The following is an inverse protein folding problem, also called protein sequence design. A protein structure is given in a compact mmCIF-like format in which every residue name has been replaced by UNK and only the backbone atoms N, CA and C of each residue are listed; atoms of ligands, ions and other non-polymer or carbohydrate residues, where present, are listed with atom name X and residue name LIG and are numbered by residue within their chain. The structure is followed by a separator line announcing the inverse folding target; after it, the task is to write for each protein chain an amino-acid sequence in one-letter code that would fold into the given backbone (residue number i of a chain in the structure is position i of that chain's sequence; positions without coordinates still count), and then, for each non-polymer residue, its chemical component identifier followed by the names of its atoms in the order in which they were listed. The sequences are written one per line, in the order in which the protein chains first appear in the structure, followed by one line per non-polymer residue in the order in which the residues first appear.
data_IF_378229701541
#
_entry.id   IF_378229701541
#
_cell.length_a   1.000
_cell.length_b   1.000
_cell.length_c   1.000
_cell.angle_alpha   90.00
_cell.angle_beta   90.00
_cell.angle_gamma   90.00
#
_symmetry.space_group_name_H-M   'P 1'
#
loop_
_entity.id
_entity.type
_entity.pdbx_description
1 polymer ?
#
# COMPACT_ATOMS: atom_id res chain seq x y z
N UNK A 1 47.74 15.82 4.78
CA UNK A 1 46.64 16.31 5.17
C UNK A 1 45.24 14.92 6.21
N UNK A 2 45.30 15.18 7.49
CA UNK A 2 44.78 14.42 7.59
C UNK A 2 43.24 14.89 8.16
N UNK A 3 42.37 13.69 7.37
CA UNK A 3 40.60 13.60 7.41
C UNK A 3 40.59 13.45 8.86
N UNK A 4 39.66 14.57 9.35
CA UNK A 4 39.35 14.47 10.65
C UNK A 4 37.50 13.70 10.47
N UNK A 5 36.98 13.05 10.82
CA UNK A 5 35.72 12.84 10.62
C UNK A 5 35.02 14.19 11.23
N UNK A 6 33.86 14.40 9.90
CA UNK A 6 32.99 15.45 10.51
C UNK A 6 32.11 15.34 11.92
N UNK A 7 32.00 16.38 12.62
CA UNK A 7 31.90 15.98 13.87
C UNK A 7 30.26 15.99 13.49
N UNK A 8 29.20 15.24 13.98
CA UNK A 8 27.97 15.18 14.08
C UNK A 8 27.30 16.25 14.44
N UNK A 9 26.19 16.23 13.21
CA UNK A 9 25.65 17.87 13.01
C UNK A 9 24.72 18.30 14.40
N UNK A 10 24.54 19.30 14.91
CA UNK A 10 23.84 19.11 16.37
C UNK A 10 22.46 18.55 15.38
N UNK A 11 21.63 17.93 16.49
CA UNK A 11 20.39 17.75 15.98
C UNK A 11 19.71 19.23 16.50
N UNK A 12 19.26 19.80 15.46
CA UNK A 12 18.52 20.96 15.00
C UNK A 12 17.09 20.72 16.01
N UNK A 13 16.63 21.28 16.72
CA UNK A 13 15.36 20.87 17.08
C UNK A 13 14.39 20.97 15.83
N UNK A 14 13.37 19.85 15.71
CA UNK A 14 12.43 20.06 14.46
C UNK A 14 11.73 21.06 14.25
N UNK A 15 11.69 21.90 12.94
CA UNK A 15 11.10 23.17 13.21
C UNK A 15 9.22 22.40 13.53
N UNK A 16 8.45 23.64 13.26
CA UNK A 16 6.52 23.21 13.50
C UNK A 16 6.58 22.01 12.90
N UNK A 17 7.08 21.73 11.69
CA UNK A 17 6.02 20.80 11.01
C UNK A 17 5.41 21.39 9.71
N UNK A 18 4.33 20.49 9.43
CA UNK A 18 3.17 21.40 8.33
C UNK A 18 1.95 20.97 8.72
N UNK A 19 1.12 21.27 9.90
CA UNK A 19 0.11 21.01 10.64
C UNK A 19 -1.03 21.09 9.39
N UNK A 20 -1.58 21.69 8.50
CA UNK A 20 -2.33 21.85 7.93
C UNK A 20 -2.05 20.84 5.97
N UNK A 21 -0.58 19.80 6.71
CA UNK A 21 -0.22 19.22 5.21
C UNK A 21 -2.11 18.13 5.05
N UNK A 22 -2.56 18.71 4.10
CA UNK A 22 -3.82 17.64 3.35
C UNK A 22 -3.08 16.40 2.48
N UNK A 23 -1.93 16.96 1.75
CA UNK A 23 -1.35 16.14 0.39
C UNK A 23 0.44 16.02 0.11
N UNK A 24 1.00 15.17 -0.15
CA UNK A 24 2.11 15.31 -0.21
C UNK A 24 2.40 13.72 -1.40
N UNK A 25 3.25 14.10 -2.36
CA UNK A 25 3.69 13.59 -3.46
C UNK A 25 5.13 14.09 -3.41
N UNK A 26 5.77 12.67 -3.40
CA UNK A 26 7.63 12.38 -3.45
C UNK A 26 7.56 11.31 -4.89
N UNK A 27 6.31 11.12 -5.94
CA UNK A 27 6.61 10.57 -6.59
C UNK A 27 7.22 10.37 -7.65
N UNK A 28 8.26 9.89 -8.06
CA UNK A 28 9.36 9.74 -9.06
C UNK A 28 9.36 8.24 -9.75
N UNK A 29 9.53 8.80 -11.52
CA UNK A 29 10.15 7.66 -12.27
C UNK A 29 11.11 7.14 -11.95
N UNK A 30 12.28 7.29 -11.32
CA UNK A 30 13.80 6.92 -11.00
C UNK A 30 13.49 6.36 -9.47
N UNK A 31 14.20 5.08 -8.93
CA UNK A 31 14.40 4.74 -7.84
C UNK A 31 14.59 6.31 -6.90
N UNK A 32 13.95 6.84 -6.05
CA UNK A 32 14.06 8.03 -5.44
C UNK A 32 14.41 6.99 -3.71
N UNK A 33 15.79 8.23 -3.25
CA UNK A 33 16.25 7.79 -2.37
C UNK A 33 15.91 8.04 -1.09
N UNK A 34 14.32 8.92 -1.05
CA UNK A 34 13.57 8.88 0.28
C UNK A 34 13.95 7.90 0.93
N UNK A 35 14.39 7.79 2.34
CA UNK A 35 14.54 7.07 3.20
C UNK A 35 13.17 7.35 4.55
N UNK A 36 12.86 6.56 5.77
CA UNK A 36 12.10 6.59 6.43
C UNK A 36 12.14 7.83 8.10
N UNK A 37 13.39 7.63 7.61
CA UNK A 37 13.89 9.35 8.25
C UNK A 37 13.95 10.24 7.71
N UNK A 38 13.94 10.32 6.33
CA UNK A 38 13.78 11.64 5.39
C UNK A 38 12.12 12.23 5.42
N UNK A 39 11.45 11.13 5.12
CA UNK A 39 9.71 11.01 5.57
C UNK A 39 9.67 11.27 6.96
N UNK A 40 10.09 10.46 7.82
CA UNK A 40 9.67 11.25 9.16
C UNK A 40 10.02 12.92 9.65
N UNK A 41 11.27 12.96 9.40
CA UNK A 41 11.92 14.56 9.64
C UNK A 41 10.49 15.26 8.58
N UNK A 42 10.02 14.99 7.36
CA UNK A 42 9.26 15.75 6.67
C UNK A 42 8.01 16.12 7.28
N UNK A 43 7.28 14.91 7.56
CA UNK A 43 6.19 14.35 8.43
C UNK A 43 5.71 14.55 9.41
N UNK A 44 7.12 14.99 10.86
CA UNK A 44 6.52 14.37 11.84
C UNK A 44 5.84 15.26 12.63
N UNK A 45 5.42 17.03 11.94
CA UNK A 45 4.03 17.65 11.86
C UNK A 45 2.92 17.53 11.35
N UNK A 46 2.54 16.66 10.75
CA UNK A 46 1.95 16.82 9.20
C UNK A 46 0.59 15.69 9.87
N UNK A 47 -0.07 15.86 10.95
CA UNK A 47 -1.60 15.09 11.47
C UNK A 47 -2.89 15.21 10.26
N UNK A 48 -2.54 15.95 9.55
CA UNK A 48 -3.73 16.21 8.68
C UNK A 48 -3.86 15.34 7.17
N UNK A 49 -2.36 14.80 7.23
CA UNK A 49 -2.22 14.15 5.72
C UNK A 49 -3.48 13.45 5.53
N UNK A 50 -4.06 13.40 4.30
CA UNK A 50 -4.86 12.52 3.58
C UNK A 50 -4.32 11.58 2.71
N UNK A 51 -3.59 12.50 1.50
CA UNK A 51 -3.26 11.86 0.54
C UNK A 51 -1.45 11.77 0.55
N UNK A 52 -0.80 10.58 0.46
CA UNK A 52 0.61 9.86 0.42
C UNK A 52 1.25 9.37 -0.48
N UNK A 53 1.82 9.87 -1.69
CA UNK A 53 2.74 9.21 -2.97
C UNK A 53 3.43 9.27 -2.85
N UNK A 54 3.80 8.09 -3.26
CA UNK A 54 6.06 7.83 -2.75
C UNK A 54 5.85 6.70 -3.56
N UNK A 55 5.15 6.70 -4.79
CA UNK A 55 5.75 6.12 -5.95
C UNK A 55 7.18 5.70 -6.59
N UNK A 56 7.73 4.61 -6.76
CA UNK A 56 9.30 4.76 -6.69
C UNK A 56 9.74 4.88 -5.69
N UNK A 57 9.92 5.12 -4.54
CA UNK A 57 10.62 4.97 -3.46
C UNK A 57 10.87 3.78 -2.74
N UNK A 58 11.57 3.00 -3.39
CA UNK A 58 11.82 1.69 -2.57
C UNK A 58 12.37 1.84 -1.42
N UNK A 59 12.90 2.77 -0.78
CA UNK A 59 13.56 2.45 0.71
C UNK A 59 12.98 2.85 1.86
N UNK A 60 11.31 3.13 1.24
CA UNK A 60 10.59 3.20 2.55
C UNK A 60 9.75 2.13 2.74
N UNK A 61 10.03 1.67 3.95
CA UNK A 61 9.78 0.37 4.72
C UNK A 61 7.94 0.57 5.31
N UNK A 62 7.27 -0.27 5.46
CA UNK A 62 5.70 -0.23 6.46
C UNK A 62 6.08 0.31 7.66
N UNK A 63 7.10 -0.23 8.19
CA UNK A 63 7.99 0.65 9.71
C UNK A 63 7.67 2.04 10.18
N UNK A 64 8.60 2.90 8.88
CA UNK A 64 8.71 4.05 8.64
C UNK A 64 7.10 4.93 8.81
N UNK A 65 6.51 4.06 7.75
CA UNK A 65 4.69 4.94 7.23
C UNK A 65 4.10 4.60 8.81
N UNK A 66 4.05 3.51 9.42
CA UNK A 66 3.65 3.03 10.87
C UNK A 66 3.74 3.96 11.78
N UNK A 67 4.89 4.95 11.99
CA UNK A 67 5.23 5.65 12.59
C UNK A 67 4.98 7.59 12.46
N UNK A 68 4.24 7.72 11.10
CA UNK A 68 3.77 9.12 10.89
C UNK A 68 2.81 9.29 11.81
N UNK A 69 2.25 10.56 11.98
CA UNK A 69 1.41 10.93 13.40
C UNK A 69 0.15 10.96 12.13
N UNK A 70 0.04 10.85 10.83
CA UNK A 70 -1.25 10.86 10.47
C UNK A 70 -2.66 9.46 10.00
N UNK A 71 -3.29 9.75 11.13
CA UNK A 71 -4.11 8.90 11.11
C UNK A 71 -5.37 8.40 10.41
N UNK A 72 -5.42 9.60 9.53
CA UNK A 72 -7.24 9.67 8.54
C UNK A 72 -6.46 9.72 7.31
N UNK A 73 -5.08 8.62 6.85
CA UNK A 73 -5.10 8.89 5.52
C UNK A 73 -5.77 8.02 4.62
N UNK A 74 -6.51 8.48 3.36
CA UNK A 74 -6.93 8.45 2.29
C UNK A 74 -6.73 7.59 1.55
N UNK A 75 -5.24 8.30 1.06
CA UNK A 75 -4.61 7.47 -0.62
C UNK A 75 -3.34 7.23 0.04
N UNK A 76 -2.93 6.14 -0.27
CA UNK A 76 -1.50 5.48 0.01
C UNK A 76 -0.69 5.14 -1.29
N UNK A 77 0.30 5.86 -2.04
CA UNK A 77 0.25 5.20 -3.30
C UNK A 77 2.18 4.87 -2.96
N UNK A 78 1.94 3.52 -3.21
CA UNK A 78 3.40 2.87 -3.22
C UNK A 78 3.94 2.35 -4.48
N UNK A 79 3.88 2.23 -5.52
CA UNK A 79 4.12 1.86 -6.99
C UNK A 79 5.08 1.72 -7.02
N UNK A 80 6.39 0.54 -6.60
CA UNK A 80 7.38 0.12 -7.37
C UNK A 80 7.59 -0.28 -9.26
N UNK A 81 7.29 0.78 -10.37
CA UNK A 81 7.52 0.56 -11.52
C UNK A 81 8.52 0.41 -11.75
N UNK A 82 9.22 -0.47 -12.39
CA UNK A 82 10.64 -0.68 -13.46
C UNK A 82 11.98 -1.09 -12.94
N UNK A 83 11.43 -1.13 -11.24
CA UNK A 83 12.55 -1.35 -10.34
C UNK A 83 13.40 -2.97 -10.48
N UNK A 84 14.18 -2.88 -11.20
CA UNK A 84 14.68 -4.36 -11.23
C UNK A 84 14.91 -5.24 -9.92
N UNK A 85 14.92 -6.51 -10.26
CA UNK A 85 15.25 -7.52 -9.26
C UNK A 85 16.74 -7.18 -8.30
N UNK A 86 17.08 -6.09 -8.49
CA UNK A 86 18.23 -5.98 -7.69
C UNK A 86 18.24 -5.28 -6.00
N UNK A 87 17.08 -4.73 -5.92
CA UNK A 87 16.76 -4.07 -4.63
C UNK A 87 15.70 -5.29 -3.46
N UNK A 88 15.99 -5.58 -2.21
CA UNK A 88 15.76 -5.98 -1.64
C UNK A 88 14.68 -5.13 -0.90
N UNK A 89 13.32 -5.80 -1.34
CA UNK A 89 11.94 -5.42 -1.27
C UNK A 89 11.74 -6.09 0.68
N UNK A 90 10.70 -5.38 0.94
CA UNK A 90 10.21 -5.66 2.32
C UNK A 90 9.03 -6.81 1.97
N UNK A 91 9.10 -8.13 2.73
CA UNK A 91 8.52 -9.43 2.31
C UNK A 91 7.37 -9.59 3.61
N UNK A 92 7.20 -8.54 4.09
CA UNK A 92 6.54 -8.37 5.46
C UNK A 92 5.90 -6.89 5.81
N UNK A 93 4.94 -6.88 7.00
CA UNK A 93 4.62 -5.27 7.22
C UNK A 93 3.70 -4.90 6.60
N UNK A 94 3.47 -5.26 5.56
CA UNK A 94 1.98 -4.57 4.76
C UNK A 94 1.15 -4.64 5.47
N UNK A 95 0.41 -5.14 6.53
CA UNK A 95 -0.53 -5.34 7.65
C UNK A 95 -0.68 -3.95 8.69
N UNK A 96 0.86 -3.37 8.65
CA UNK A 96 0.94 -2.45 9.53
C UNK A 96 0.47 -0.73 9.19
N UNK A 97 0.37 -0.97 7.66
CA UNK A 97 -0.59 0.37 6.51
C UNK A 97 -1.67 -0.19 6.72
N UNK A 98 -2.31 -1.35 6.35
CA UNK A 98 -3.58 -1.35 6.41
C UNK A 98 -4.21 -1.48 7.82
N UNK A 99 -3.97 -2.14 8.69
CA UNK A 99 -4.30 -1.64 10.27
C UNK A 99 -4.62 -0.53 10.97
N UNK A 100 -3.54 0.68 10.33
CA UNK A 100 -2.77 1.48 11.11
C UNK A 100 -4.06 2.45 10.44
N UNK A 101 -4.42 2.31 8.95
CA UNK A 101 -5.65 3.59 8.28
C UNK A 101 -6.64 2.68 8.02
N UNK A 102 -6.96 1.59 7.99
CA UNK A 102 -8.28 0.65 7.99
C UNK A 102 -9.72 1.26 7.73
N UNK A 103 -9.73 2.30 8.67
CA UNK A 103 -11.04 3.22 8.91
C UNK A 103 -11.30 4.26 7.66
N UNK A 104 -10.19 4.63 7.29
CA UNK A 104 -10.23 6.17 6.71
C UNK A 104 -9.76 5.81 4.75
N UNK A 105 -8.75 4.62 4.97
CA UNK A 105 -8.13 4.53 3.58
C UNK A 105 -9.36 3.96 2.17
N UNK A 106 -9.33 4.70 1.12
CA UNK A 106 -10.40 4.72 0.43
C UNK A 106 -9.23 3.83 -1.04
N UNK A 107 -7.97 4.52 -1.25
CA UNK A 107 -7.31 3.84 -2.14
C UNK A 107 -5.37 3.50 -2.26
N UNK A 108 -5.67 2.43 -2.23
CA UNK A 108 -4.36 1.68 -1.72
C UNK A 108 -3.60 0.82 -2.99
N UNK A 109 -2.77 1.46 -3.36
CA UNK A 109 -1.89 1.01 -4.24
C UNK A 109 -0.29 0.29 -3.71
N UNK A 110 -0.09 -0.93 -3.45
CA UNK A 110 0.39 -2.00 -3.55
C UNK A 110 1.55 -2.34 -4.84
N UNK A 111 1.34 -1.66 -5.99
CA UNK A 111 2.12 -2.37 -6.97
C UNK A 111 3.31 -2.55 -7.14
N UNK A 112 3.83 -3.16 -7.90
CA UNK A 112 5.40 -4.19 -7.42
C UNK A 112 6.32 -4.42 -5.92
N UNK A 113 5.30 -4.06 -5.22
CA UNK A 113 5.79 -4.08 -3.63
C UNK A 113 6.49 -5.96 -3.39
N UNK A 114 6.89 -6.05 -2.60
CA UNK A 114 7.63 -7.24 -2.56
C UNK A 114 6.92 -8.67 -1.96
N UNK A 115 5.99 -8.13 -1.56
CA UNK A 115 5.81 -8.57 0.12
C UNK A 115 5.02 -9.93 -0.15
N UNK A 116 4.78 -11.23 0.51
CA UNK A 116 4.66 -12.43 0.78
C UNK A 116 2.79 -13.00 0.54
N UNK A 117 2.90 -13.71 0.28
CA UNK A 117 1.18 -14.24 -0.13
C UNK A 117 0.52 -14.04 1.34
N UNK A 118 1.79 -14.12 2.32
CA UNK A 118 0.97 -14.50 3.65
C UNK A 118 0.47 -13.33 4.26
N UNK A 119 2.00 -12.26 3.85
CA UNK A 119 1.57 -10.91 4.32
C UNK A 119 0.26 -10.14 3.87
N UNK A 120 0.02 -10.04 2.28
CA UNK A 120 -0.99 -9.92 1.92
C UNK A 120 -2.32 -10.27 2.02
N UNK A 121 -2.26 -11.45 2.75
CA UNK A 121 -3.25 -12.13 2.90
C UNK A 121 -3.55 -11.46 4.30
N UNK A 122 -2.84 -11.43 5.21
CA UNK A 122 -2.97 -10.56 6.83
C UNK A 122 -3.45 -9.45 6.05
N UNK A 123 -2.79 -8.43 5.41
CA UNK A 123 -3.08 -7.09 5.01
C UNK A 123 -4.27 -6.88 5.15
N UNK A 124 -4.56 -7.73 3.64
CA UNK A 124 -6.39 -7.17 3.17
C UNK A 124 -7.33 -7.49 3.76
N UNK A 125 -7.15 -8.43 5.07
CA UNK A 125 -8.07 -9.37 5.86
C UNK A 125 -8.21 -7.91 7.38
N UNK A 126 -7.34 -6.56 7.18
CA UNK A 126 -7.81 -5.34 7.99
C UNK A 126 -9.07 -5.15 7.70
N UNK A 127 -9.47 -5.69 6.38
CA UNK A 127 -10.70 -4.72 5.81
C UNK A 127 -11.83 -5.64 5.52
N UNK A 128 -11.97 -6.44 6.43
CA UNK A 128 -12.92 -7.69 6.47
C UNK A 128 -14.08 -7.22 7.34
N UNK A 129 -14.92 -7.50 7.06
CA UNK A 129 -16.17 -7.06 7.57
C UNK A 129 -16.51 -7.25 9.53
N UNK A 130 -15.96 -6.19 10.16
CA UNK A 130 -16.48 -6.84 11.46
C UNK A 130 -17.79 -6.61 12.13
N UNK A 131 -18.48 -7.86 12.87
CA UNK A 131 -19.69 -7.70 12.90
C UNK A 131 -20.61 -6.75 13.78
N UNK A 132 -21.14 -5.85 12.84
CA UNK A 132 -22.18 -4.54 13.60
C UNK A 132 -21.67 -3.18 13.04
N UNK A 133 -20.33 -3.61 12.24
CA UNK A 133 -19.02 -2.15 11.75
C UNK A 133 -19.92 -1.75 10.20
N UNK A 134 -19.49 -0.23 9.79
CA UNK A 134 -19.62 0.29 8.74
C UNK A 134 -18.54 -0.77 7.76
N UNK A 135 -19.11 -0.76 6.85
CA UNK A 135 -17.88 -1.44 5.64
C UNK A 135 -17.49 -0.10 5.15
N UNK A 136 -15.69 -1.21 4.86
CA UNK A 136 -14.48 -0.10 4.50
C UNK A 136 -15.19 0.53 3.58
N UNK A 137 -14.41 2.21 3.91
CA UNK A 137 -14.40 3.05 2.38
C UNK A 137 -13.70 2.90 1.40
N UNK A 138 -13.23 1.48 1.12
CA UNK A 138 -11.73 1.19 0.25
C UNK A 138 -12.92 1.12 -1.20
N UNK A 139 -12.23 1.86 -1.72
CA UNK A 139 -12.88 1.72 -3.41
C UNK A 139 -11.47 1.75 -4.06
N UNK A 140 -10.28 2.03 -4.63
CA UNK A 140 -9.68 1.78 -5.20
C UNK A 140 -8.36 0.75 -4.54
N UNK A 141 -7.97 -0.22 -5.45
CA UNK A 141 -6.86 -1.58 -4.86
C UNK A 141 -5.92 -1.77 -6.32
N UNK A 142 -4.97 -1.17 -6.28
CA UNK A 142 -3.72 -1.72 -7.29
C UNK A 142 -2.66 -2.79 -6.20
N UNK A 143 -3.05 -3.93 -7.02
CA UNK A 143 -2.01 -5.14 -6.65
C UNK A 143 -0.85 -5.22 -7.73
N UNK A 144 -1.10 -4.73 -8.99
CA UNK A 144 0.05 -5.11 -10.19
C UNK A 144 1.26 -5.74 -9.49
N UNK A 145 1.79 -6.82 -10.28
CA UNK A 145 2.96 -7.07 -10.24
C UNK A 145 3.15 -8.06 -8.70
N UNK A 146 2.30 -8.05 -7.68
CA UNK A 146 2.68 -8.58 -6.49
C UNK A 146 2.38 -10.08 -6.62
N UNK A 147 2.22 -10.77 -5.53
CA UNK A 147 1.87 -12.37 -5.13
C UNK A 147 0.33 -12.76 -4.78
N UNK A 148 -0.49 -11.55 -4.94
CA UNK A 148 -1.69 -12.02 -4.23
C UNK A 148 -2.11 -13.14 -4.68
N UNK A 149 -2.89 -14.02 -3.95
CA UNK A 149 -3.54 -15.61 -4.21
C UNK A 149 -4.99 -15.28 -4.97
N UNK A 150 -5.71 -15.93 -5.39
CA UNK A 150 -7.35 -15.94 -5.37
C UNK A 150 -8.10 -15.83 -4.30
N UNK A 151 -7.66 -16.39 -3.61
CA UNK A 151 -8.64 -16.73 -2.32
C UNK A 151 -8.50 -15.09 -1.41
N UNK A 152 -7.64 -14.37 -2.05
CA UNK A 152 -7.25 -12.95 -0.96
C UNK A 152 -7.76 -12.07 -1.85
N UNK A 153 -7.75 -12.16 -3.07
CA UNK A 153 -8.47 -11.40 -3.95
C UNK A 153 -9.91 -11.39 -3.54
N UNK A 154 -10.60 -12.39 -3.65
CA UNK A 154 -12.02 -12.87 -3.61
C UNK A 154 -12.60 -12.50 -2.24
N UNK A 155 -11.83 -12.57 -1.26
CA UNK A 155 -11.92 -12.22 0.28
C UNK A 155 -12.04 -10.27 0.32
N UNK A 156 -10.80 -10.02 -0.37
CA UNK A 156 -11.09 -8.33 -0.34
C UNK A 156 -12.20 -7.68 -0.99
N UNK A 157 -12.84 -8.55 -2.40
CA UNK A 157 -13.88 -7.86 -2.98
C UNK A 157 -15.10 -8.32 -2.47
N UNK A 158 -15.33 -9.06 -1.55
CA UNK A 158 -16.19 -9.74 -1.29
C UNK A 158 -16.69 -8.72 0.28
N UNK A 159 -15.36 -8.16 1.03
CA UNK A 159 -15.07 -7.30 2.22
C UNK A 159 -15.12 -6.09 2.15
N UNK A 160 -15.11 -5.34 0.44
CA UNK A 160 -15.33 -4.48 0.09
C UNK A 160 -16.42 -3.67 -1.04
N UNK A 161 -17.60 -3.58 -1.04
CA UNK A 161 -18.89 -3.76 -1.48
C UNK A 161 -18.54 -2.17 -2.16
N UNK A 162 -17.71 -1.24 -1.87
CA UNK A 162 -17.66 -0.23 -2.53
C UNK A 162 -16.29 -0.13 -3.52
N UNK A 163 -15.91 -1.27 -3.65
CA UNK A 163 -14.84 -1.29 -4.39
C UNK A 163 -14.61 -1.16 -6.09
N UNK A 164 -14.55 -0.26 -6.89
CA UNK A 164 -14.58 0.39 -8.07
C UNK A 164 -13.86 0.34 -8.96
N UNK A 165 -12.25 -0.05 -8.61
CA UNK A 165 -10.97 0.17 -9.00
C UNK A 165 -10.09 -1.53 -8.19
N UNK A 166 -9.52 -1.91 -9.33
CA UNK A 166 -8.64 -3.06 -9.01
C UNK A 166 -8.15 -3.96 -10.04
N UNK A 167 -6.33 -3.27 -9.87
CA UNK A 167 -5.78 -3.89 -10.57
C UNK A 167 -4.78 -4.92 -10.32
N UNK A 168 -4.54 -6.23 -11.10
CA UNK A 168 -4.25 -7.53 -10.92
C UNK A 168 -3.31 -7.92 -12.12
N UNK A 169 -3.10 -7.14 -13.26
CA UNK A 169 -2.19 -7.36 -14.05
C UNK A 169 -0.53 -7.76 -13.60
N UNK A 170 0.00 -8.75 -13.95
CA UNK A 170 1.18 -9.31 -13.95
C UNK A 170 1.50 -9.94 -12.47
N UNK A 171 0.08 -9.60 -11.59
CA UNK A 171 -0.06 -10.57 -10.16
C UNK A 171 0.48 -11.80 -10.91
N UNK A 172 1.25 -12.63 -10.33
CA UNK A 172 2.26 -13.92 -10.90
C UNK A 172 0.96 -15.53 -9.90
N UNK A 173 0.65 -15.18 -8.79
CA UNK A 173 0.09 -16.79 -8.16
C UNK A 173 -2.07 -16.24 -8.86
N UNK A 174 -1.74 -15.70 -9.75
CA UNK A 174 -3.39 -15.56 -10.76
C UNK A 174 -3.78 -16.47 -11.69
N UNK A 175 -4.54 -16.71 -12.26
CA UNK A 175 -4.61 -17.40 -13.29
C UNK A 175 -4.46 -16.38 -14.69
N UNK A 176 -4.09 -16.95 -15.73
CA UNK A 176 -4.11 -16.00 -16.75
C UNK A 176 -5.25 -14.78 -17.07
N UNK A 177 -6.19 -14.90 -17.63
CA UNK A 177 -7.42 -15.13 -17.27
C UNK A 177 -7.90 -13.91 -16.87
N UNK A 178 -7.06 -13.88 -15.29
CA UNK A 178 -7.61 -12.53 -14.62
C UNK A 178 -6.48 -11.15 -14.07
N UNK A 179 -5.46 -11.25 -14.88
CA UNK A 179 -5.00 -10.29 -14.85
C UNK A 179 -4.74 -9.51 -15.57
N UNK A 180 -5.85 -8.44 -15.41
CA UNK A 180 -5.98 -7.39 -16.05
C UNK A 180 -6.18 -6.20 -15.09
N UNK A 181 -6.60 -5.30 -15.42
CA UNK A 181 -7.33 -3.92 -14.52
C UNK A 181 -8.64 -4.05 -14.61
N UNK A 182 -9.66 -4.09 -13.87
CA UNK A 182 -11.21 -4.10 -13.67
C UNK A 182 -11.51 -2.97 -13.04
N UNK A 183 -12.60 -1.96 -13.85
CA UNK A 183 -12.76 -0.64 -13.33
C UNK A 183 -14.30 -0.77 -13.63
N UNK A 184 -15.06 -0.64 -12.58
CA UNK A 184 -16.31 -0.54 -12.25
C UNK A 184 -16.89 -1.50 -11.26
N UNK A 185 -18.31 -1.56 -10.70
CA UNK A 185 -18.73 -2.35 -10.17
C UNK A 185 -18.97 -3.53 -10.95
N UNK A 186 -19.39 -3.54 -12.07
CA UNK A 186 -19.54 -4.82 -12.81
C UNK A 186 -18.41 -5.61 -12.76
N UNK A 187 -17.25 -5.38 -13.71
CA UNK A 187 -16.42 -5.62 -13.85
C UNK A 187 -15.24 -6.37 -12.77
N UNK A 188 -15.17 -5.59 -11.33
CA UNK A 188 -15.13 -6.15 -10.07
C UNK A 188 -15.80 -7.45 -9.53
N UNK A 189 -17.16 -7.25 -9.69
CA UNK A 189 -17.68 -8.49 -9.81
C UNK A 189 -17.59 -9.63 -10.78
N UNK A 190 -17.69 -9.28 -12.01
CA UNK A 190 -17.39 -9.98 -12.65
C UNK A 190 -15.93 -11.33 -12.24
N UNK A 191 -15.13 -10.05 -11.92
CA UNK A 191 -14.03 -10.76 -11.59
C UNK A 191 -13.96 -12.05 -10.04
N UNK A 192 -14.53 -11.29 -8.99
CA UNK A 192 -15.15 -12.35 -8.19
C UNK A 192 -15.90 -13.84 -8.66
N UNK A 193 -16.89 -13.89 -9.53
CA UNK A 193 -17.37 -14.81 -9.80
C UNK A 193 -16.79 -15.63 -10.87
N UNK A 194 -15.41 -15.19 -11.46
CA UNK A 194 -14.84 -16.54 -12.24
C UNK A 194 -13.37 -16.93 -11.46
N UNK A 195 -13.31 -16.16 -10.00
CA UNK A 195 -12.68 -16.56 -9.39
C UNK A 195 -13.27 -17.60 -8.28
N UNK A 196 -14.75 -17.66 -7.80
CA UNK A 196 -15.65 -18.20 -7.21
C UNK A 196 -15.72 -20.06 -8.06
N UNK A 197 -16.30 -19.72 -9.21
CA UNK A 197 -15.83 -20.71 -10.00
C UNK A 197 -14.95 -21.27 -10.85
N UNK A 198 -13.28 -21.07 -10.34
CA UNK A 198 -12.55 -21.55 -10.16
C UNK A 198 -12.30 -22.52 -9.16
N UNK A 199 -12.32 -22.54 -7.67
CA UNK A 199 -12.41 -23.09 -6.80
C UNK A 199 -12.44 -24.19 -7.31
N UNK A 200 -12.19 -25.30 -7.38
CA UNK A 200 -12.28 -26.94 -7.11
C UNK A 200 -13.80 -26.85 -5.88
N UNK A 201 -14.53 -27.78 -6.27
CA UNK A 201 -15.95 -28.05 -5.24
C UNK A 201 -14.54 -29.01 -3.96
N UNK A 202 -14.28 -28.89 -3.37
CA UNK A 202 -13.92 -29.64 -2.10
C UNK A 202 -15.04 -30.62 -1.62
N UNK A 203 -14.90 -31.45 -2.05
CA UNK A 203 -15.68 -32.93 -1.59
C UNK A 203 -14.76 -33.53 -0.68
#
# INVERSE_FOLDING_TARGET
LMWLPKPAGRVTAPGPGFPSLEELCLAGSTCNFVSDEALGRLLHGSPSLRLLDLRGCARITPAGLCDLPCQELQQLHLGLYGMSDRLTLAKEGSHLLTHKWRHSLRELDLSGQGFSEKDLEQALAAFSATPGGSPPALCSVNLRGTRVTPSTVSSVISSCPGLLYLNLESCRCLPRGLKRAYRGQEEVQWCLEQLLTSLPSSG
#
